data_IF_003694347145
#
_entry.id   IF_003694347145
#
_cell.length_a   1.000
_cell.length_b   1.000
_cell.length_c   1.000
_cell.angle_alpha   90.00
_cell.angle_beta   90.00
_cell.angle_gamma   90.00
#
_symmetry.space_group_name_H-M   'P 1'
#
loop_
_entity.id
_entity.type
_entity.pdbx_description
1 polymer ?
#
# COMPACT_ATOMS: atom_id res chain seq x y z
N UNK A 1 3.42 18.75 -14.46
CA UNK A 1 3.19 19.98 -15.29
C UNK A 1 4.05 19.78 -17.00
N UNK A 2 4.25 20.30 -17.91
CA UNK A 2 4.32 20.00 -19.48
C UNK A 2 5.99 19.95 -19.10
N UNK A 3 6.80 20.63 -18.37
CA UNK A 3 7.62 21.04 -18.23
C UNK A 3 8.82 19.95 -17.32
N UNK A 4 7.81 18.66 -16.75
CA UNK A 4 8.46 18.15 -15.53
C UNK A 4 8.54 18.68 -14.68
N UNK A 5 7.70 19.94 -14.04
CA UNK A 5 7.84 20.09 -12.78
C UNK A 5 6.70 19.96 -11.86
N UNK A 6 6.59 19.94 -10.50
CA UNK A 6 5.46 19.25 -10.20
C UNK A 6 4.02 20.35 -10.22
N UNK A 7 2.95 20.16 -10.00
CA UNK A 7 2.02 20.91 -9.95
C UNK A 7 1.27 21.38 -8.67
N UNK A 8 -0.10 21.29 -8.19
CA UNK A 8 -0.59 21.44 -7.01
C UNK A 8 -0.36 20.12 -6.26
N UNK A 9 -0.33 20.23 -5.20
CA UNK A 9 -0.43 18.63 -4.64
C UNK A 9 -2.16 18.47 -3.37
N UNK A 10 -2.53 17.84 -3.57
CA UNK A 10 -3.41 17.50 -2.18
C UNK A 10 -2.85 16.32 -0.85
N UNK A 11 -3.13 16.67 0.08
CA UNK A 11 -2.80 15.36 0.81
C UNK A 11 -4.22 14.46 1.50
N UNK A 12 -3.80 13.32 0.57
CA UNK A 12 -5.07 12.58 0.61
C UNK A 12 -5.40 11.61 2.01
N UNK A 13 -4.34 11.46 2.88
CA UNK A 13 -4.98 11.22 4.07
C UNK A 13 -3.26 11.67 4.92
N UNK A 14 -3.56 11.57 6.13
CA UNK A 14 -2.93 12.17 7.11
C UNK A 14 -2.69 10.90 8.47
N UNK A 15 -1.88 10.29 8.70
CA UNK A 15 -1.95 9.81 9.84
C UNK A 15 -1.23 10.22 10.87
N UNK A 16 -2.25 10.38 11.75
CA UNK A 16 -2.37 11.15 13.36
C UNK A 16 -1.56 10.33 14.33
N UNK A 17 -1.77 10.63 15.56
CA UNK A 17 -1.43 10.46 17.15
C UNK A 17 -2.15 9.24 17.59
N UNK A 18 -1.92 9.14 18.49
CA UNK A 18 -2.78 8.19 19.26
C UNK A 18 -1.96 8.62 21.24
N UNK A 19 -2.88 7.89 22.26
CA UNK A 19 -1.82 8.08 23.17
C UNK A 19 -0.78 7.09 23.55
N UNK A 20 -0.28 6.93 22.21
CA UNK A 20 1.05 5.61 22.49
C UNK A 20 2.04 6.48 21.77
N UNK A 21 1.82 7.83 20.71
CA UNK A 21 2.30 8.30 19.76
C UNK A 21 2.30 8.22 18.32
N UNK A 22 3.47 9.07 17.69
CA UNK A 22 2.75 8.54 16.05
C UNK A 22 2.70 7.82 15.87
N UNK A 23 1.88 7.64 14.62
CA UNK A 23 1.40 6.44 14.17
C UNK A 23 2.25 6.54 12.43
N UNK A 24 3.21 5.07 12.29
CA UNK A 24 4.09 5.28 11.39
C UNK A 24 3.03 5.22 10.32
N UNK A 25 3.42 5.88 9.16
CA UNK A 25 2.83 6.33 8.35
C UNK A 25 3.19 5.52 7.18
N UNK A 26 2.90 5.78 5.55
CA UNK A 26 2.81 5.07 4.51
C UNK A 26 4.69 4.84 4.11
N UNK A 27 4.92 3.35 4.24
CA UNK A 27 6.45 2.98 3.54
C UNK A 27 6.79 2.93 1.98
N UNK A 28 5.86 1.85 1.74
CA UNK A 28 6.00 1.51 0.18
C UNK A 28 4.18 1.48 -0.43
N UNK A 29 4.28 1.72 -1.77
CA UNK A 29 3.11 1.79 -1.90
C UNK A 29 2.78 0.99 -3.75
N UNK A 30 1.90 1.14 -4.37
CA UNK A 30 1.30 0.50 -5.53
C UNK A 30 0.16 0.71 -6.02
N UNK A 31 -0.20 0.71 -7.40
CA UNK A 31 -1.37 0.82 -7.52
C UNK A 31 -1.75 0.16 -8.55
N UNK A 32 -3.58 -0.30 -7.93
CA UNK A 32 -4.42 -1.23 -8.94
C UNK A 32 -4.49 -0.75 -10.01
N UNK A 33 -4.89 -1.81 -10.93
CA UNK A 33 -5.52 -1.59 -12.01
C UNK A 33 -6.84 -0.70 -12.45
N UNK A 34 -7.59 0.03 -11.44
CA UNK A 34 -8.28 1.27 -11.29
C UNK A 34 -7.96 2.14 -10.64
N UNK A 35 -6.52 2.23 -10.38
CA UNK A 35 -5.96 3.48 -10.11
C UNK A 35 -6.26 3.71 -8.28
N UNK A 36 -6.36 2.42 -7.43
CA UNK A 36 -6.59 2.74 -6.34
C UNK A 36 -5.45 2.67 -5.56
N UNK A 37 -5.01 3.22 -4.51
CA UNK A 37 -3.68 3.16 -4.02
C UNK A 37 -3.63 2.02 -2.79
N UNK A 38 -2.69 0.71 -2.74
CA UNK A 38 -1.98 0.38 -1.87
C UNK A 38 -0.98 0.60 -0.99
N UNK A 39 -1.28 1.00 0.30
CA UNK A 39 -0.09 0.89 0.89
C UNK A 39 0.07 0.50 2.12
N UNK A 40 1.74 0.12 2.83
CA UNK A 40 2.33 -0.44 3.71
C UNK A 40 2.16 0.56 4.44
N UNK A 41 1.78 0.73 5.89
CA UNK A 41 1.50 1.51 7.33
C UNK A 41 1.70 0.56 8.18
N UNK A 42 1.54 1.52 9.10
CA UNK A 42 1.99 1.17 10.57
C UNK A 42 2.56 0.31 11.33
N UNK A 43 2.26 0.00 12.75
CA UNK A 43 3.40 -0.16 13.67
C UNK A 43 2.20 -0.90 14.41
N UNK A 44 3.39 -2.01 15.39
CA UNK A 44 2.42 -2.02 17.07
C UNK A 44 2.91 -0.92 18.22
N UNK A 45 3.43 -0.56 17.77
CA UNK A 45 4.06 0.95 19.05
C UNK A 45 3.13 1.66 18.84
N UNK A 46 1.63 2.38 18.35
CA UNK A 46 0.59 2.89 17.80
C UNK A 46 -0.06 2.55 17.03
N UNK A 47 -0.97 3.70 16.93
CA UNK A 47 -2.28 3.13 15.62
C UNK A 47 -2.99 1.81 15.47
N UNK A 48 -3.92 1.48 14.63
CA UNK A 48 -4.64 -0.03 15.00
C UNK A 48 -3.56 -0.73 14.51
N UNK A 49 -2.40 -0.81 14.45
CA UNK A 49 -1.47 -1.81 14.45
C UNK A 49 -0.43 -2.14 12.64
N UNK A 50 0.08 -2.64 12.16
CA UNK A 50 0.33 -2.54 11.05
C UNK A 50 -0.38 -3.29 9.64
N UNK A 51 -0.65 -2.56 8.78
CA UNK A 51 -1.81 -3.01 7.40
C UNK A 51 -0.92 -2.75 6.32
N UNK A 52 -2.00 -3.38 5.46
CA UNK A 52 -1.97 -2.49 4.18
C UNK A 52 -3.42 -1.77 4.25
N UNK A 53 -3.40 -0.55 3.47
CA UNK A 53 -4.25 0.38 3.52
C UNK A 53 -5.04 0.43 1.59
N UNK A 54 -5.84 0.35 1.59
CA UNK A 54 -6.33 0.71 0.11
C UNK A 54 -7.05 2.36 -0.15
N UNK A 55 -7.17 3.17 -0.36
CA UNK A 55 -7.20 4.25 -1.01
C UNK A 55 -7.51 4.51 -2.33
N UNK A 56 -8.90 5.03 -2.42
CA UNK A 56 -9.67 5.81 -3.69
C UNK A 56 -8.43 6.57 -4.31
N UNK A 57 -8.63 7.13 -5.85
CA UNK A 57 -7.49 8.01 -6.51
C UNK A 57 -7.61 9.49 -5.52
N UNK A 58 -9.06 9.77 -4.79
CA UNK A 58 -9.81 10.70 -4.31
C UNK A 58 -9.57 10.53 -2.79
N UNK A 59 -8.79 9.42 -2.16
CA UNK A 59 -8.01 9.56 -0.47
C UNK A 59 -9.88 8.87 0.08
N UNK A 60 -10.69 8.55 -0.72
CA UNK A 60 -11.64 7.98 0.62
C UNK A 60 -10.95 6.71 0.31
N UNK A 61 -10.85 5.76 2.12
CA UNK A 61 -10.23 4.90 2.53
C UNK A 61 -11.16 3.61 2.16
N UNK A 62 -11.05 2.49 1.36
CA UNK A 62 -11.85 1.03 0.86
C UNK A 62 -11.86 0.35 1.86
N UNK A 63 -10.95 0.15 1.98
CA UNK A 63 -10.53 -0.88 2.85
C UNK A 63 -8.87 -1.37 3.75
N UNK A 64 -9.00 -1.41 4.31
CA UNK A 64 -7.69 -2.08 5.48
C UNK A 64 -7.78 -3.71 5.43
N UNK A 65 -6.41 -4.08 5.61
CA UNK A 65 -5.91 -5.75 5.46
C UNK A 65 -4.81 -5.79 6.59
N UNK A 66 -5.65 -6.24 7.71
CA UNK A 66 -4.27 -6.24 9.19
C UNK A 66 -3.38 -7.22 8.74
N UNK A 67 -1.97 -7.19 8.92
CA UNK A 67 -0.82 -7.95 8.92
C UNK A 67 -1.15 -9.20 9.52
N UNK A 68 -1.28 -10.69 9.43
CA UNK A 68 -1.04 -11.92 9.34
C UNK A 68 -0.30 -11.97 11.63
N UNK A 69 -1.16 -12.18 12.02
CA UNK A 69 -0.41 -12.84 13.35
C UNK A 69 1.24 -13.25 13.07
N UNK A 70 2.10 -13.23 13.96
CA UNK A 70 3.68 -12.98 13.87
C UNK A 70 4.03 -12.99 12.97
N UNK A 71 3.19 -12.10 11.85
CA UNK A 71 4.37 -11.16 10.65
C UNK A 71 4.25 -9.70 11.02
N UNK A 72 5.72 -9.12 11.29
CA UNK A 72 5.91 -7.71 11.97
C UNK A 72 5.23 -6.47 10.30
N UNK A 73 5.61 -5.65 10.31
CA UNK A 73 5.49 -4.38 9.99
C UNK A 73 5.76 -4.73 8.31
N UNK A 74 4.77 -4.01 7.59
CA UNK A 74 4.63 -4.22 6.03
C UNK A 74 5.84 -2.83 5.21
N UNK A 75 6.92 -3.29 4.34
CA UNK A 75 7.54 -1.89 3.83
C UNK A 75 7.24 -1.80 2.41
N UNK A 76 6.78 -2.57 1.96
CA UNK A 76 6.50 -2.31 0.35
C UNK A 76 5.56 -3.04 -0.07
N UNK A 77 4.75 -2.99 -1.46
CA UNK A 77 4.14 -4.19 -1.88
C UNK A 77 3.95 -3.72 -3.53
N UNK A 78 3.67 -5.19 -4.51
CA UNK A 78 3.90 -4.51 -5.53
C UNK A 78 2.65 -6.00 -5.83
N UNK A 79 2.08 -6.01 -7.54
CA UNK A 79 0.93 -6.74 -7.63
C UNK A 79 2.35 -7.54 -8.98
N UNK A 80 2.30 -8.54 -8.94
CA UNK A 80 2.87 -9.71 -9.98
C UNK A 80 2.02 -10.97 -10.78
N UNK A 81 2.77 -12.00 -10.92
CA UNK A 81 2.42 -13.09 -11.75
C UNK A 81 1.77 -12.60 -13.22
N UNK A 82 1.71 -13.15 -13.87
CA UNK A 82 1.11 -13.44 -15.30
C UNK A 82 -0.29 -12.04 -15.35
N UNK A 83 -0.70 -12.44 -14.48
CA UNK A 83 -1.97 -12.05 -14.56
C UNK A 83 -2.37 -10.46 -13.49
N UNK A 84 -1.42 -10.23 -12.76
CA UNK A 84 -1.15 -8.94 -12.43
C UNK A 84 -2.47 -9.42 -10.89
N UNK A 85 -2.27 -10.70 -10.34
CA UNK A 85 -3.77 -10.27 -9.31
C UNK A 85 -2.85 -10.94 -8.41
N UNK A 86 -1.76 -11.16 -8.04
CA UNK A 86 -1.21 -11.40 -7.03
C UNK A 86 0.01 -10.54 -6.04
N UNK A 87 -0.68 -10.18 -4.77
CA UNK A 87 0.48 -9.00 -4.57
C UNK A 87 1.40 -9.61 -3.20
N UNK A 88 2.72 -9.08 -3.59
CA UNK A 88 3.39 -9.77 -2.58
C UNK A 88 3.87 -8.13 -1.81
N UNK A 89 3.83 -8.62 -0.08
CA UNK A 89 4.54 -7.88 0.55
C UNK A 89 5.26 -8.22 1.09
N UNK A 90 6.29 -7.26 1.54
CA UNK A 90 7.87 -7.00 2.28
C UNK A 90 7.43 -6.67 3.44
N UNK A 91 8.69 -7.41 4.65
CA UNK A 91 8.03 -6.58 5.36
C UNK A 91 9.58 -6.00 6.86
N UNK A 92 9.65 -5.59 7.62
CA UNK A 92 10.95 -5.16 7.87
C UNK A 92 11.44 -6.79 8.68
N UNK A 93 10.93 -7.01 9.23
CA UNK A 93 11.67 -8.62 9.92
C UNK A 93 12.20 -9.92 8.61
N UNK A 94 12.01 -9.10 7.59
CA UNK A 94 12.63 -10.32 6.07
C UNK A 94 11.45 -11.20 5.63
N UNK A 95 10.15 -11.02 5.66
CA UNK A 95 9.56 -12.07 5.45
C UNK A 95 8.99 -11.64 3.77
N UNK A 96 8.93 -12.36 3.10
CA UNK A 96 8.62 -11.87 1.56
C UNK A 96 6.92 -12.47 1.58
N UNK A 97 6.12 -11.66 1.41
CA UNK A 97 4.60 -13.04 1.55
C UNK A 97 4.05 -12.17 0.44
N UNK A 98 3.06 -13.44 0.03
CA UNK A 98 2.21 -13.57 -1.61
C UNK A 98 1.15 -13.98 -1.02
N UNK A 99 0.19 -12.71 -1.63
CA UNK A 99 -1.11 -12.84 -1.60
C UNK A 99 -2.06 -12.96 -2.74
N UNK A 100 -2.83 -14.08 -2.40
CA UNK A 100 -3.43 -14.48 -3.75
C UNK A 100 -5.40 -14.27 -3.57
N UNK A 101 -5.68 -14.18 -4.54
CA UNK A 101 -7.19 -14.01 -4.70
C UNK A 101 -7.88 -12.72 -3.82
N UNK A 102 -6.64 -11.30 -4.24
CA UNK A 102 -7.14 -10.40 -4.18
C UNK A 102 -8.42 -9.69 -4.47
N UNK A 103 -8.48 -10.11 -5.61
CA UNK A 103 -10.06 -9.69 -6.03
C UNK A 103 -9.40 -8.14 -7.31
N UNK A 104 -8.31 -7.97 -7.46
CA UNK A 104 -7.66 -6.71 -8.07
C UNK A 104 -6.62 -7.49 -8.98
N UNK A 105 -6.08 -6.43 -9.63
CA UNK A 105 -5.28 -6.31 -10.35
C UNK A 105 -4.20 -4.87 -10.31
N UNK A 106 -2.81 -5.63 -10.92
CA UNK A 106 -2.00 -4.46 -11.02
C UNK A 106 -2.27 -3.41 -11.96
N UNK A 107 -1.87 -1.92 -11.65
CA UNK A 107 -1.85 -1.09 -13.03
C UNK A 107 -0.08 -1.56 -13.82
N UNK A 108 -0.38 -1.39 -14.74
CA UNK A 108 0.87 -1.87 -15.79
C UNK A 108 1.47 -1.04 -16.38
N UNK A 109 2.68 -0.19 -15.64
CA UNK A 109 3.54 0.53 -15.56
C UNK A 109 4.37 0.53 -17.17
N UNK A 110 4.26 -0.39 -17.55
CA UNK A 110 4.83 -0.62 -18.88
C UNK A 110 3.99 -1.15 -20.05
N UNK A 111 3.71 -0.89 -21.19
CA UNK A 111 2.62 -1.52 -22.28
C UNK A 111 3.19 -2.83 -22.39
N UNK A 112 2.32 -3.63 -22.55
CA UNK A 112 2.83 -5.41 -22.50
C UNK A 112 3.20 -5.68 -23.95
N UNK A 113 4.26 -6.51 -23.55
CA UNK A 113 5.37 -7.49 -24.62
C UNK A 113 4.61 -7.75 -25.34
N UNK A 114 4.31 -7.99 -26.92
CA UNK A 114 4.03 -8.57 -27.36
C UNK A 114 4.50 -9.73 -27.92
#
# INVERSE_FOLDING_TARGET
LDDGSLGRYIVLHQFGNDHRGPQRGIDGMCLDSKGNILATAGSWGSGPGPMIYIWSPTGRLIQTHPMPVGVDMPTNCTFGDFDQATLYVTTLGGHLLRVRNTGRRGWNLWPPVK
#
